data_IF_653085118935
#
_entry.id   IF_653085118935
#
_cell.length_a   1.000
_cell.length_b   1.000
_cell.length_c   1.000
_cell.angle_alpha   90.00
_cell.angle_beta   90.00
_cell.angle_gamma   90.00
#
_symmetry.space_group_name_H-M   'P 1'
#
loop_
_entity.id
_entity.type
_entity.pdbx_description
1 polymer ?
#
# COMPACT_ATOMS: atom_id res chain seq x y z
N UNK A 1 6.11 34.15 -49.24
CA UNK A 1 6.68 33.22 -48.75
C UNK A 1 6.92 32.47 -47.62
N UNK A 2 7.24 31.78 -46.58
CA UNK A 2 7.95 31.45 -45.55
C UNK A 2 8.30 30.64 -46.01
N UNK A 3 9.34 29.86 -45.38
CA UNK A 3 10.37 29.05 -45.86
C UNK A 3 9.87 28.05 -44.57
N UNK A 4 9.68 27.12 -44.84
CA UNK A 4 9.26 25.73 -43.67
C UNK A 4 10.22 25.15 -42.65
N UNK A 5 10.04 25.41 -41.66
CA UNK A 5 11.06 24.92 -40.35
C UNK A 5 11.04 23.19 -40.81
N UNK A 6 12.25 22.62 -40.23
CA UNK A 6 12.12 21.03 -40.03
C UNK A 6 11.38 20.79 -38.90
N UNK A 7 10.62 19.55 -38.84
CA UNK A 7 10.36 19.19 -37.31
C UNK A 7 11.00 18.14 -37.13
N UNK A 8 12.29 18.17 -35.91
CA UNK A 8 12.55 17.41 -35.35
C UNK A 8 11.94 15.66 -34.88
N UNK A 9 12.07 15.44 -35.91
CA UNK A 9 11.63 13.91 -35.97
C UNK A 9 12.72 12.84 -34.70
N UNK A 10 11.92 12.94 -33.05
CA UNK A 10 12.44 11.99 -32.28
C UNK A 10 12.13 10.44 -32.84
N UNK A 11 13.41 9.87 -33.18
CA UNK A 11 13.08 8.33 -33.29
C UNK A 11 13.76 7.49 -31.98
N UNK A 12 13.14 7.02 -31.31
CA UNK A 12 13.26 6.10 -30.00
C UNK A 12 13.68 4.76 -30.82
N UNK A 13 14.99 3.96 -30.63
CA UNK A 13 14.89 2.84 -31.13
C UNK A 13 15.22 1.94 -30.05
N UNK A 14 13.97 1.19 -29.73
CA UNK A 14 13.98 0.25 -28.78
C UNK A 14 14.77 -0.51 -28.51
N UNK A 15 15.62 -1.13 -27.74
CA UNK A 15 16.88 -1.78 -27.51
C UNK A 15 16.83 -3.22 -26.76
N UNK A 16 15.07 -3.65 -27.07
CA UNK A 16 14.28 -5.11 -26.34
C UNK A 16 15.53 -5.91 -26.51
N UNK A 17 16.75 -6.59 -26.46
CA UNK A 17 17.75 -7.66 -26.73
C UNK A 17 16.57 -8.44 -26.47
N UNK A 18 16.12 -8.77 -27.48
CA UNK A 18 15.38 -10.56 -27.91
C UNK A 18 16.88 -11.55 -27.43
N UNK A 19 16.27 -11.96 -26.12
CA UNK A 19 17.59 -13.84 -25.76
C UNK A 19 16.84 -14.60 -26.82
N UNK A 20 17.97 -14.61 -27.63
CA UNK A 20 18.44 -16.00 -28.83
C UNK A 20 18.09 -17.26 -28.15
N UNK A 21 17.00 -17.39 -28.34
CA UNK A 21 16.74 -18.89 -27.91
C UNK A 21 16.78 -19.76 -28.76
N UNK A 22 17.91 -20.20 -28.81
CA UNK A 22 18.64 -21.76 -29.62
C UNK A 22 19.44 -22.57 -28.39
N UNK A 23 18.89 -23.74 -28.02
CA UNK A 23 19.78 -25.09 -28.50
C UNK A 23 18.80 -26.05 -27.29
N UNK A 24 18.27 -27.10 -28.15
CA UNK A 24 17.74 -28.19 -27.43
C UNK A 24 17.74 -28.70 -28.77
N UNK A 25 17.60 -30.52 -28.77
CA UNK A 25 18.68 -31.63 -28.22
C UNK A 25 19.05 -32.42 -28.40
N UNK A 26 20.08 -33.12 -27.69
CA UNK A 26 20.34 -34.73 -27.98
C UNK A 26 20.24 -35.75 -27.14
N UNK A 27 19.73 -36.99 -27.38
CA UNK A 27 18.57 -38.07 -26.77
C UNK A 27 20.07 -39.01 -26.31
N UNK A 28 19.76 -39.54 -25.13
CA UNK A 28 19.37 -41.05 -24.50
C UNK A 28 19.88 -40.78 -23.31
N UNK A 29 18.66 -41.49 -22.29
CA UNK A 29 17.87 -42.77 -22.51
C UNK A 29 18.41 -43.62 -21.20
N UNK A 30 18.21 -43.96 -19.85
CA UNK A 30 18.23 -44.46 -19.11
C UNK A 30 17.35 -44.27 -17.88
N UNK A 31 15.78 -44.81 -17.65
CA UNK A 31 15.40 -45.16 -16.93
C UNK A 31 14.81 -46.50 -16.80
N UNK A 32 13.98 -47.20 -15.58
CA UNK A 32 13.27 -46.58 -14.60
C UNK A 32 13.47 -46.72 -13.55
N UNK A 33 12.97 -46.42 -11.85
CA UNK A 33 12.47 -46.60 -10.97
C UNK A 33 11.63 -46.08 -10.17
N UNK A 34 10.27 -45.62 -9.94
CA UNK A 34 9.83 -45.32 -9.11
C UNK A 34 9.45 -45.12 -7.19
N UNK A 35 9.36 -44.22 -6.43
CA UNK A 35 10.12 -43.56 -5.06
C UNK A 35 9.78 -44.39 -4.20
N UNK A 36 10.33 -44.13 -2.88
CA UNK A 36 9.82 -43.87 -1.52
C UNK A 36 9.62 -42.77 -0.77
N UNK A 37 8.57 -42.90 -0.24
CA UNK A 37 7.61 -41.29 -0.28
C UNK A 37 8.77 -40.95 1.31
N UNK A 38 8.74 -39.67 1.74
CA UNK A 38 8.68 -39.05 2.67
C UNK A 38 9.72 -39.19 3.71
N UNK A 39 10.59 -38.10 3.61
CA UNK A 39 11.30 -37.73 4.65
C UNK A 39 11.45 -36.38 5.31
N UNK A 40 10.49 -35.04 5.64
CA UNK A 40 10.49 -33.89 5.53
C UNK A 40 11.70 -33.68 6.51
N UNK A 41 12.34 -33.16 5.80
CA UNK A 41 13.92 -32.46 6.25
C UNK A 41 13.12 -30.75 6.18
N UNK A 42 13.03 -30.41 7.79
CA UNK A 42 12.77 -29.23 7.55
C UNK A 42 14.50 -28.79 7.44
N UNK A 43 14.77 -27.98 6.37
CA UNK A 43 15.54 -26.80 6.24
C UNK A 43 14.81 -25.51 6.67
N UNK A 44 15.19 -24.64 7.81
CA UNK A 44 14.72 -23.08 7.79
C UNK A 44 15.22 -22.62 6.49
N UNK A 45 13.81 -22.34 6.01
CA UNK A 45 14.22 -21.53 4.78
C UNK A 45 14.68 -19.95 5.59
N UNK A 46 16.36 -19.73 5.59
CA UNK A 46 17.20 -18.31 6.09
C UNK A 46 16.23 -17.67 4.82
N UNK A 47 14.83 -16.70 5.39
CA UNK A 47 14.74 -16.04 4.77
C UNK A 47 15.58 -14.99 4.25
N UNK A 48 15.52 -14.23 3.23
CA UNK A 48 16.92 -13.17 2.67
C UNK A 48 16.35 -12.37 4.01
N UNK A 49 17.95 -12.04 4.33
CA UNK A 49 17.67 -11.01 6.05
C UNK A 49 17.00 -10.01 5.57
N UNK A 50 16.42 -9.25 6.21
CA UNK A 50 14.97 -8.36 5.75
C UNK A 50 16.29 -6.61 5.40
N UNK A 51 16.63 -6.40 4.87
CA UNK A 51 16.84 -5.18 4.18
C UNK A 51 17.38 -4.44 5.58
N UNK A 52 18.27 -4.00 5.49
CA UNK A 52 18.04 -2.81 6.17
C UNK A 52 17.32 -1.71 6.16
N UNK A 53 16.22 -1.39 7.30
CA UNK A 53 15.46 -0.26 6.71
C UNK A 53 16.64 0.82 6.93
N UNK A 54 16.32 1.30 5.82
CA UNK A 54 17.32 2.60 5.93
C UNK A 54 17.10 3.34 6.46
N UNK A 55 18.09 3.99 7.58
CA UNK A 55 17.36 5.02 8.65
C UNK A 55 17.17 6.88 7.69
N UNK A 56 17.34 6.80 6.45
CA UNK A 56 17.44 7.90 5.46
C UNK A 56 15.58 8.07 5.00
N UNK A 57 14.84 6.82 5.08
CA UNK A 57 13.15 7.42 5.35
C UNK A 57 12.77 8.09 6.13
N UNK A 58 13.18 9.37 5.74
CA UNK A 58 12.08 10.13 6.38
C UNK A 58 10.34 9.70 6.41
N UNK A 59 9.55 9.81 7.50
CA UNK A 59 8.40 9.20 7.88
C UNK A 59 7.46 8.97 6.38
N UNK A 60 7.88 7.17 6.28
CA UNK A 60 8.02 7.30 4.51
C UNK A 60 6.18 7.38 4.51
N UNK A 61 6.20 8.17 3.05
CA UNK A 61 5.12 8.73 2.76
C UNK A 61 4.61 7.70 1.67
N UNK A 62 3.50 7.04 2.82
CA UNK A 62 2.57 6.09 2.35
C UNK A 62 1.26 6.83 2.66
N UNK A 63 0.40 5.66 1.87
CA UNK A 63 -1.29 6.29 1.89
C UNK A 63 -1.42 5.70 3.39
N UNK A 64 -1.06 4.91 3.88
CA UNK A 64 -1.21 3.98 5.25
C UNK A 64 -1.09 5.48 6.27
N UNK A 65 0.17 6.01 5.90
CA UNK A 65 0.58 7.17 7.42
C UNK A 65 -0.51 8.40 7.07
N UNK A 66 -1.33 8.41 5.81
CA UNK A 66 -2.01 9.62 5.66
C UNK A 66 -3.53 8.96 6.07
N UNK A 67 -3.94 7.70 6.20
CA UNK A 67 -4.43 7.86 6.49
C UNK A 67 -5.32 7.57 8.21
N UNK A 68 -3.75 7.08 9.10
CA UNK A 68 -3.64 7.38 10.21
C UNK A 68 -3.69 8.87 10.50
N UNK A 69 -3.30 9.78 10.03
CA UNK A 69 -2.78 10.64 10.34
C UNK A 69 -4.64 11.86 10.68
N UNK A 70 -5.36 11.06 9.00
CA UNK A 70 -6.70 11.93 9.18
C UNK A 70 -7.36 10.89 10.48
N UNK A 71 -7.04 9.24 10.68
CA UNK A 71 -7.82 8.87 11.74
C UNK A 71 -7.21 9.20 13.00
N UNK A 72 -6.07 9.96 13.48
CA UNK A 72 -6.01 11.28 14.46
C UNK A 72 -6.73 12.06 14.77
N UNK A 73 -6.89 12.94 13.82
CA UNK A 73 -8.00 14.06 13.79
C UNK A 73 -9.14 13.35 13.97
N UNK A 74 -9.13 12.75 13.74
CA UNK A 74 -10.81 12.07 13.86
C UNK A 74 -11.16 12.18 15.22
N UNK A 75 -10.01 11.20 16.01
CA UNK A 75 -9.83 10.75 17.21
C UNK A 75 -10.72 11.99 18.25
N UNK A 76 -9.25 12.48 18.22
CA UNK A 76 -9.34 14.22 18.85
C UNK A 76 -10.23 14.79 18.92
N UNK A 77 -11.05 15.00 17.58
CA UNK A 77 -12.17 15.52 17.23
C UNK A 77 -13.68 14.58 17.98
N UNK A 78 -13.20 13.70 18.26
CA UNK A 78 -14.42 12.73 19.11
C UNK A 78 -14.13 12.69 20.67
N UNK A 79 -13.03 13.82 20.70
CA UNK A 79 -13.15 13.54 22.64
C UNK A 79 -12.06 12.36 22.65
N UNK A 80 -11.60 11.24 22.17
CA UNK A 80 -11.22 10.42 23.01
C UNK A 80 -9.42 10.48 23.28
N UNK A 81 -8.79 11.73 22.28
CA UNK A 81 -7.79 11.92 22.78
C UNK A 81 -7.79 13.44 22.82
N UNK A 82 -6.47 14.17 23.58
CA UNK A 82 -6.59 15.31 23.93
C UNK A 82 -6.11 16.11 22.81
N UNK A 83 -6.33 17.30 22.46
CA UNK A 83 -5.92 18.21 21.39
C UNK A 83 -4.06 18.15 21.67
N UNK A 84 -3.13 17.80 21.03
CA UNK A 84 -1.72 17.82 21.08
C UNK A 84 -1.49 19.55 20.79
N UNK A 85 -2.09 20.51 20.15
CA UNK A 85 -1.99 21.41 20.35
C UNK A 85 -2.07 22.98 21.60
N UNK A 86 -3.41 22.35 22.45
CA UNK A 86 -4.26 22.89 23.36
C UNK A 86 -4.55 22.49 24.69
N UNK A 87 -3.90 21.25 24.32
CA UNK A 87 -4.35 20.14 25.66
C UNK A 87 -5.68 19.69 25.98
N UNK A 88 -6.32 20.41 25.57
CA UNK A 88 -7.97 20.45 25.66
C UNK A 88 -8.06 19.68 25.24
N UNK A 89 -9.46 18.34 25.82
CA UNK A 89 -10.54 17.84 25.21
C UNK A 89 -11.85 18.51 25.05
N UNK A 90 -11.62 18.95 23.49
CA UNK A 90 -12.81 19.31 22.80
C UNK A 90 -13.53 18.39 21.92
N UNK A 91 -14.65 18.14 22.18
CA UNK A 91 -15.59 17.38 21.10
C UNK A 91 -15.96 18.10 20.36
N UNK A 92 -16.19 17.82 18.85
CA UNK A 92 -16.45 18.05 17.85
C UNK A 92 -16.87 17.49 16.78
N UNK A 93 -18.01 16.92 17.13
CA UNK A 93 -18.84 16.06 16.15
C UNK A 93 -18.83 16.17 15.02
N UNK A 94 -18.52 17.40 14.33
CA UNK A 94 -18.67 18.10 12.58
C UNK A 94 -17.56 18.10 11.91
N UNK A 95 -16.30 18.23 13.29
CA UNK A 95 -15.12 17.52 12.49
C UNK A 95 -14.60 16.67 12.72
N UNK A 96 -15.23 15.62 13.47
CA UNK A 96 -15.01 14.16 13.17
C UNK A 96 -16.00 13.50 12.09
N UNK A 97 -17.28 14.21 11.63
CA UNK A 97 -17.73 14.00 10.59
C UNK A 97 -16.78 13.90 9.03
N UNK A 98 -16.41 15.29 8.84
CA UNK A 98 -15.34 15.35 7.70
C UNK A 98 -14.30 14.75 8.06
N UNK A 99 -13.87 14.27 9.03
CA UNK A 99 -12.47 13.60 9.04
C UNK A 99 -12.99 12.27 8.84
N UNK A 100 -13.97 11.53 8.70
CA UNK A 100 -14.46 10.54 8.34
C UNK A 100 -14.95 10.19 7.03
N UNK A 101 -15.77 11.22 6.64
CA UNK A 101 -16.23 11.46 4.98
C UNK A 101 -14.79 11.74 4.23
N UNK A 102 -13.92 11.84 4.22
CA UNK A 102 -12.63 12.25 3.68
C UNK A 102 -12.10 11.12 3.44
N UNK A 103 -12.05 10.42 4.64
CA UNK A 103 -11.66 8.76 4.43
C UNK A 103 -12.34 7.72 3.52
N UNK A 104 -13.70 7.87 3.94
CA UNK A 104 -14.52 7.26 2.66
C UNK A 104 -14.43 7.83 0.98
N UNK A 105 -14.57 9.11 1.30
CA UNK A 105 -13.71 9.83 -0.06
C UNK A 105 -12.37 8.66 -0.53
N UNK A 106 -11.39 8.93 0.46
CA UNK A 106 -10.36 8.03 -0.25
C UNK A 106 -10.23 7.14 -0.82
N UNK A 107 -11.31 5.96 0.01
CA UNK A 107 -11.30 4.57 -0.27
C UNK A 107 -11.67 4.70 -1.31
N UNK A 108 -12.83 5.65 -1.87
CA UNK A 108 -13.11 5.73 -3.55
C UNK A 108 -12.26 6.17 -4.66
N UNK A 109 -11.51 7.73 -4.29
CA UNK A 109 -10.77 8.24 -4.90
C UNK A 109 -9.00 6.88 -5.13
N UNK A 110 -8.73 6.35 -3.98
CA UNK A 110 -7.46 5.42 -3.82
C UNK A 110 -7.79 3.96 -4.09
N UNK A 111 -8.99 3.52 -5.25
CA UNK A 111 -9.36 2.21 -5.60
C UNK A 111 -8.72 2.07 -6.30
N UNK A 112 -7.88 0.61 -6.54
CA UNK A 112 -6.86 0.51 -7.60
C UNK A 112 -5.03 0.80 -7.21
N UNK A 113 -5.29 1.80 -6.61
CA UNK A 113 -4.01 2.50 -6.16
C UNK A 113 -3.52 1.93 -4.79
N UNK A 114 -4.13 1.29 -4.21
CA UNK A 114 -3.63 0.64 -2.43
C UNK A 114 -3.14 -0.15 -2.67
N UNK A 115 -1.97 -1.05 -2.00
CA UNK A 115 -2.17 -2.51 -1.91
C UNK A 115 -3.03 -3.00 -0.77
N UNK A 116 -2.52 -4.32 -0.50
CA UNK A 116 -3.76 -5.22 -0.05
C UNK A 116 -4.08 -4.62 1.85
N UNK A 117 -3.01 -4.16 2.08
CA UNK A 117 -2.51 -4.01 3.34
C UNK A 117 -2.76 -2.34 3.96
N UNK A 118 -2.89 -1.68 2.65
CA UNK A 118 -3.59 0.14 2.76
C UNK A 118 -5.20 -0.06 2.34
N UNK A 119 -5.48 -1.14 1.66
CA UNK A 119 -7.04 -1.44 1.80
C UNK A 119 -7.38 -1.36 3.04
N UNK A 120 -6.81 -2.95 3.78
CA UNK A 120 -7.18 -3.20 4.69
C UNK A 120 -7.39 -2.18 6.19
N UNK A 121 -6.28 -1.70 6.26
CA UNK A 121 -6.16 -0.40 7.14
C UNK A 121 -6.83 0.92 7.07
N UNK A 122 -7.31 0.89 5.42
CA UNK A 122 -8.31 1.97 5.51
C UNK A 122 -9.70 1.42 5.26
N UNK A 123 -9.93 0.40 5.94
CA UNK A 123 -11.41 -0.39 5.81
C UNK A 123 -11.55 -0.24 7.39
N UNK A 124 -10.59 -0.81 8.04
CA UNK A 124 -10.32 -0.96 9.75
C UNK A 124 -10.62 0.18 10.13
N UNK A 125 -10.05 1.77 10.04
CA UNK A 125 -9.91 3.11 10.87
C UNK A 125 -11.34 3.25 10.02
N UNK A 126 -12.25 3.52 9.14
CA UNK A 126 -13.61 3.94 8.85
C UNK A 126 -14.15 3.07 9.60
N UNK A 127 -14.57 1.77 9.34
CA UNK A 127 -15.08 1.30 10.57
C UNK A 127 -15.12 1.75 12.10
N UNK A 128 -13.98 1.65 12.57
CA UNK A 128 -14.15 1.92 13.84
C UNK A 128 -14.18 3.40 14.22
N UNK A 129 -14.23 3.94 13.15
CA UNK A 129 -14.32 5.81 13.77
C UNK A 129 -15.97 5.98 13.34
N UNK A 130 -16.61 5.75 12.34
CA UNK A 130 -18.11 5.41 12.58
C UNK A 130 -18.97 4.48 13.79
N UNK A 131 -18.59 3.96 14.11
CA UNK A 131 -18.73 3.18 15.31
C UNK A 131 -18.55 4.32 16.55
N UNK A 132 -17.70 4.49 16.52
CA UNK A 132 -17.23 5.52 17.71
C UNK A 132 -18.13 6.78 17.59
N UNK A 133 -17.94 7.23 16.61
CA UNK A 133 -18.76 8.59 16.13
C UNK A 133 -20.44 8.09 16.98
N UNK A 134 -20.92 6.98 15.93
CA UNK A 134 -22.49 6.54 16.35
C UNK A 134 -22.44 6.29 18.03
N UNK A 135 -21.53 6.32 18.36
CA UNK A 135 -21.68 5.65 20.04
C UNK A 135 -21.46 7.07 20.81
N UNK A 136 -20.58 7.68 20.49
CA UNK A 136 -20.72 9.62 21.01
C UNK A 136 -22.19 10.67 20.92
N UNK A 137 -22.18 10.10 19.39
CA UNK A 137 -23.71 10.70 19.01
C UNK A 137 -24.74 10.50 19.32
N UNK A 138 -25.26 8.96 20.06
CA UNK A 138 -26.40 8.39 20.94
C UNK A 138 -25.91 8.90 22.60
N UNK A 139 -25.03 9.21 22.87
CA UNK A 139 -24.99 9.37 23.88
C UNK A 139 -24.97 10.92 24.49
N UNK A 140 -24.96 12.00 23.67
CA UNK A 140 -24.77 13.10 23.47
C UNK A 140 -26.76 13.79 23.56
#
# INVERSE_FOLDING_TARGET
MAPNEPEDTFKVTDRRRRQDADELPRPAASAPEPPPRVQSSAAPSIAPPAAPADPASGPDRSLAGLFMMLASSAVVALGDAPDPVTGQRQMDLAQAADAIDLLVLLREKTEGNRSGEESQILEELIYDLQLRYVRVTKRS
#
